data_IF_405731972278
#
_entry.id   IF_405731972278
#
_cell.length_a   1.000
_cell.length_b   1.000
_cell.length_c   1.000
_cell.angle_alpha   90.00
_cell.angle_beta   90.00
_cell.angle_gamma   90.00
#
_symmetry.space_group_name_H-M   'P 1'
#
loop_
_entity.id
_entity.type
_entity.pdbx_description
1 polymer ?
#
# COMPACT_ATOMS: atom_id res chain seq x y z
N UNK A 1 14.92 8.21 13.95
CA UNK A 1 15.63 7.08 13.39
C UNK A 1 15.59 7.61 12.11
N UNK A 2 16.98 7.03 11.41
CA UNK A 2 17.35 7.11 10.39
C UNK A 2 16.31 6.25 9.46
N UNK A 3 16.16 6.46 8.14
CA UNK A 3 15.44 5.78 6.97
C UNK A 3 16.36 4.52 7.28
N UNK A 4 15.52 3.24 6.60
CA UNK A 4 16.65 1.98 6.35
C UNK A 4 16.86 2.71 4.80
N UNK A 5 18.12 1.84 4.23
CA UNK A 5 18.75 1.86 3.26
C UNK A 5 17.93 1.91 2.13
N UNK A 6 17.99 2.98 0.98
CA UNK A 6 17.01 2.57 -0.44
C UNK A 6 17.27 1.45 -1.33
N UNK A 7 17.27 0.71 -1.63
CA UNK A 7 18.02 -0.78 -2.29
C UNK A 7 17.19 -0.08 -3.55
N UNK A 8 17.72 -0.95 -4.96
CA UNK A 8 17.34 -0.57 -6.53
C UNK A 8 17.58 -2.12 -6.93
N UNK A 9 16.25 -2.36 -7.32
CA UNK A 9 16.00 -3.80 -8.38
C UNK A 9 15.91 -3.17 -9.86
N UNK A 10 16.89 -3.68 -10.37
CA UNK A 10 16.99 -3.38 -11.79
C UNK A 10 16.41 -4.47 -12.35
N UNK A 11 15.60 -4.17 -13.44
CA UNK A 11 15.11 -5.12 -14.49
C UNK A 11 15.43 -5.45 -15.67
N UNK A 12 15.35 -6.50 -16.30
CA UNK A 12 15.52 -6.67 -17.51
C UNK A 12 14.99 -6.06 -18.72
N UNK A 13 14.19 -5.32 -18.68
CA UNK A 13 13.62 -4.20 -19.32
C UNK A 13 14.07 -2.97 -19.46
N UNK A 14 15.07 -2.77 -18.19
CA UNK A 14 16.00 -1.86 -18.28
C UNK A 14 15.15 -0.77 -16.97
N UNK A 15 13.76 -1.40 -16.87
CA UNK A 15 12.75 -0.34 -15.28
C UNK A 15 13.78 -0.71 -13.90
N UNK A 16 13.70 0.16 -12.79
CA UNK A 16 14.31 0.03 -11.88
C UNK A 16 12.70 0.09 -10.82
N UNK A 17 12.90 -0.78 -9.75
CA UNK A 17 11.71 -0.99 -8.74
C UNK A 17 12.46 0.18 -7.42
N UNK A 18 12.24 1.07 -6.81
CA UNK A 18 13.25 0.89 -5.38
C UNK A 18 12.31 0.70 -4.37
N UNK A 19 13.54 0.11 -3.29
CA UNK A 19 12.50 -0.67 -1.90
C UNK A 19 13.63 0.02 -0.90
N UNK A 20 12.90 -0.29 0.57
CA UNK A 20 13.48 -0.82 1.37
C UNK A 20 13.04 -1.98 2.41
N UNK A 21 13.91 -2.26 3.15
CA UNK A 21 13.95 -3.51 3.92
C UNK A 21 13.80 -2.87 5.31
N UNK A 22 12.82 -3.46 6.24
CA UNK A 22 12.39 -3.00 7.98
C UNK A 22 12.66 -4.46 8.29
N UNK A 23 12.78 -4.30 9.54
CA UNK A 23 13.14 -5.86 10.48
C UNK A 23 14.58 -6.44 10.35
N UNK A 24 14.54 -6.96 11.38
CA UNK A 24 15.57 -8.20 11.10
C UNK A 24 15.79 -8.83 10.03
N UNK A 25 17.23 -9.56 9.53
CA UNK A 25 17.38 -10.42 8.26
C UNK A 25 16.74 -11.65 8.22
N UNK A 26 16.56 -11.92 9.49
CA UNK A 26 15.82 -13.71 9.44
C UNK A 26 14.46 -13.59 10.01
N UNK A 27 13.89 -12.00 9.84
CA UNK A 27 12.81 -12.07 10.32
C UNK A 27 11.77 -12.73 9.12
N UNK A 28 10.02 -12.59 9.60
CA UNK A 28 9.28 -13.44 8.73
C UNK A 28 8.69 -12.37 7.74
N UNK A 29 8.95 -13.12 6.52
CA UNK A 29 9.01 -12.07 5.52
C UNK A 29 7.52 -11.80 4.44
N UNK A 30 7.29 -10.28 4.50
CA UNK A 30 6.49 -9.56 3.70
C UNK A 30 6.48 -8.68 2.77
N UNK A 31 6.03 -8.49 2.11
CA UNK A 31 5.29 -7.53 0.53
C UNK A 31 4.14 -6.26 1.62
N UNK A 32 4.91 -5.58 2.12
CA UNK A 32 4.13 -4.17 1.85
C UNK A 32 4.01 -3.41 0.73
N UNK A 33 2.52 -3.44 0.49
CA UNK A 33 1.77 -2.27 -0.31
C UNK A 33 1.28 -0.69 0.24
N UNK A 34 1.50 0.27 -0.28
CA UNK A 34 1.82 1.23 0.74
C UNK A 34 0.11 2.27 -0.22
N UNK A 35 -0.74 2.55 0.84
CA UNK A 35 -1.90 3.55 -0.26
C UNK A 35 -1.02 4.48 -0.85
N UNK A 36 -2.22 5.17 -1.73
CA UNK A 36 -2.32 6.22 -2.59
C UNK A 36 -2.21 7.25 -2.28
N UNK A 37 -2.09 8.45 -2.39
CA UNK A 37 -0.35 8.60 -3.10
C UNK A 37 0.82 8.09 -1.45
N UNK A 38 1.64 7.43 -1.72
CA UNK A 38 2.77 6.87 -0.59
C UNK A 38 4.22 6.33 -0.98
N UNK A 39 5.00 6.54 -0.85
CA UNK A 39 6.38 6.04 -0.56
C UNK A 39 6.87 5.05 0.11
N UNK A 40 7.84 4.28 -0.44
CA UNK A 40 8.58 3.17 0.34
C UNK A 40 8.88 3.28 2.33
N UNK A 41 8.50 5.19 2.25
CA UNK A 41 9.07 4.54 3.85
C UNK A 41 8.07 5.03 4.91
N UNK A 42 8.20 3.92 5.53
CA UNK A 42 7.12 3.97 6.88
C UNK A 42 7.31 4.81 8.37
N UNK A 43 5.96 5.00 8.14
CA UNK A 43 6.39 5.95 9.97
C UNK A 43 6.83 4.94 10.84
N UNK A 44 7.50 5.79 12.02
CA UNK A 44 8.11 5.16 12.70
C UNK A 44 7.37 4.49 13.96
N UNK A 45 6.20 4.70 14.68
CA UNK A 45 5.21 3.87 14.87
C UNK A 45 5.04 2.27 14.15
N UNK A 46 5.00 2.15 13.11
CA UNK A 46 4.63 1.27 12.23
C UNK A 46 6.08 0.33 11.97
N UNK A 47 7.20 1.35 12.26
CA UNK A 47 8.51 0.36 12.44
C UNK A 47 8.57 -0.72 13.85
N UNK A 48 7.93 0.23 14.44
CA UNK A 48 8.33 -0.39 16.11
C UNK A 48 7.31 -1.32 15.99
N UNK A 49 6.07 -1.36 15.93
CA UNK A 49 5.28 -2.69 15.36
C UNK A 49 5.60 -3.78 14.77
N UNK A 50 6.62 -3.55 13.71
CA UNK A 50 6.99 -4.70 13.02
C UNK A 50 8.16 -5.00 13.38
N UNK A 51 9.31 -4.33 14.78
CA UNK A 51 10.32 -4.97 15.38
C UNK A 51 9.77 -5.71 16.38
N UNK A 52 8.55 -5.80 16.86
CA UNK A 52 7.88 -6.74 18.03
C UNK A 52 7.24 -7.92 17.47
N UNK A 53 6.88 -7.72 16.29
CA UNK A 53 6.41 -9.17 15.46
C UNK A 53 7.76 -9.56 14.65
N UNK A 54 9.00 -9.18 14.71
CA UNK A 54 9.83 -10.00 13.74
C UNK A 54 9.38 -10.45 12.64
N UNK A 55 9.05 -9.24 11.61
CA UNK A 55 8.69 -9.22 10.20
C UNK A 55 9.98 -9.03 9.70
N UNK A 56 10.40 -9.46 8.51
CA UNK A 56 11.13 -8.83 7.52
C UNK A 56 10.32 -8.01 6.19
N UNK A 57 10.12 -6.54 6.37
CA UNK A 57 8.95 -5.76 5.58
C UNK A 57 9.81 -5.38 4.67
N UNK A 58 9.37 -5.91 2.99
CA UNK A 58 9.66 -5.08 1.76
C UNK A 58 8.66 -4.27 1.73
N UNK A 59 9.05 -3.27 1.71
CA UNK A 59 8.05 -1.98 1.31
C UNK A 59 8.72 -1.20 0.11
N UNK A 60 8.14 -1.27 -1.51
CA UNK A 60 8.56 -0.64 -2.45
C UNK A 60 7.62 0.65 -2.57
N UNK A 61 8.38 1.38 -3.66
CA UNK A 61 7.77 2.17 -4.13
C UNK A 61 6.96 1.97 -5.97
N UNK A 62 5.83 1.98 -5.61
CA UNK A 62 5.46 1.73 -7.42
C UNK A 62 6.01 1.81 -8.43
N UNK A 63 5.47 1.58 -9.53
CA UNK A 63 6.25 2.34 -10.56
C UNK A 63 5.58 4.05 -10.47
N UNK A 64 6.16 4.84 -11.21
CA UNK A 64 5.93 6.10 -10.70
C UNK A 64 5.89 7.21 -9.57
N UNK A 65 6.15 6.35 -8.73
CA UNK A 65 6.94 6.88 -7.12
C UNK A 65 8.28 7.18 -6.70
N UNK A 66 8.36 7.45 -5.46
CA UNK A 66 10.16 7.67 -5.14
C UNK A 66 11.33 7.66 -5.76
N UNK A 67 10.97 7.56 -7.38
CA UNK A 67 12.39 7.38 -8.07
C UNK A 67 11.52 5.63 -8.80
N UNK A 68 11.18 5.03 -8.73
CA UNK A 68 10.80 3.86 -9.50
C UNK A 68 10.32 4.45 -10.95
N UNK A 69 11.12 3.26 -11.92
CA UNK A 69 10.54 3.89 -13.27
C UNK A 69 9.09 3.54 -13.24
N UNK A 70 8.08 5.17 -13.85
CA UNK A 70 7.17 4.50 -14.20
C UNK A 70 6.54 3.89 -15.46
N UNK A 71 5.35 3.57 -15.28
CA UNK A 71 4.57 2.25 -16.24
C UNK A 71 3.54 2.59 -16.43
N UNK A 72 2.90 3.71 -17.58
CA UNK A 72 1.76 3.90 -17.51
C UNK A 72 1.04 2.85 -18.22
N UNK A 73 -0.31 2.64 -17.84
CA UNK A 73 -1.57 1.94 -18.50
C UNK A 73 -1.54 0.83 -17.17
N UNK A 74 -0.49 0.91 -16.50
CA UNK A 74 -0.86 -0.70 -15.39
C UNK A 74 -1.70 -0.83 -15.11
N UNK A 75 -2.28 -2.38 -15.01
CA UNK A 75 -3.14 -2.62 -14.25
C UNK A 75 -2.95 -2.64 -12.48
N UNK A 76 -3.85 -3.26 -12.03
CA UNK A 76 -3.20 -3.58 -10.45
C UNK A 76 -2.95 -5.07 -10.69
N UNK A 77 -3.39 -5.81 -11.56
CA UNK A 77 -2.81 -7.03 -11.19
C UNK A 77 -1.17 -6.69 -11.73
N UNK A 78 -0.58 -5.90 -12.35
CA UNK A 78 0.68 -5.97 -12.50
C UNK A 78 1.39 -5.81 -11.68
N UNK A 79 0.79 -5.24 -10.02
CA UNK A 79 2.24 -5.54 -9.14
C UNK A 79 2.58 -6.74 -8.60
N UNK A 80 2.11 -7.91 -9.51
CA UNK A 80 2.30 -8.98 -9.05
C UNK A 80 4.05 -9.83 -9.54
N UNK A 81 4.35 -8.96 -10.76
CA UNK A 81 5.34 -9.28 -11.95
C UNK A 81 6.44 -8.44 -10.99
N UNK A 82 6.35 -7.33 -10.31
CA UNK A 82 7.18 -6.42 -9.08
C UNK A 82 7.77 -7.01 -8.10
N UNK A 83 6.02 -7.90 -7.58
CA UNK A 83 6.52 -8.57 -6.28
C UNK A 83 7.22 -9.77 -6.65
N UNK A 84 7.05 -10.03 -7.55
CA UNK A 84 7.90 -11.61 -7.76
C UNK A 84 9.49 -11.19 -7.99
N UNK A 85 9.62 -10.07 -8.52
CA UNK A 85 10.90 -10.27 -8.51
C UNK A 85 11.45 -9.34 -7.31
N UNK A 86 10.92 -9.13 -6.83
CA UNK A 86 11.79 -8.04 -5.52
C UNK A 86 11.64 -9.62 -3.99
N UNK A 87 10.64 -10.32 -4.60
CA UNK A 87 10.40 -11.59 -3.84
C UNK A 87 11.81 -12.19 -4.02
N UNK A 88 12.15 -12.89 -5.24
CA UNK A 88 13.12 -13.67 -5.66
C UNK A 88 14.66 -13.07 -5.79
N UNK A 89 14.20 -11.77 -5.71
CA UNK A 89 15.59 -10.79 -5.49
C UNK A 89 16.23 -10.99 -3.84
N UNK A 90 15.09 -11.25 -3.03
CA UNK A 90 15.53 -11.33 -1.30
C UNK A 90 15.37 -13.03 -1.20
N UNK A 91 14.96 -13.89 -2.56
CA UNK A 91 15.51 -15.55 -2.55
C UNK A 91 14.33 -15.65 -1.43
N UNK A 92 13.02 -14.90 -1.34
CA UNK A 92 12.19 -15.13 -0.66
C UNK A 92 11.00 -16.66 -1.58
N UNK A 93 10.95 -18.08 -0.76
CA UNK A 93 10.22 -18.57 -1.70
C UNK A 93 8.82 -18.28 -1.61
N UNK A 94 8.09 -18.15 -0.17
CA UNK A 94 6.82 -18.24 0.45
C UNK A 94 7.22 -16.57 1.11
N UNK A 95 6.09 -15.94 1.20
CA UNK A 95 6.05 -14.80 2.14
C UNK A 95 4.60 -14.24 2.11
N UNK A 96 4.00 -13.28 3.16
CA UNK A 96 2.85 -13.11 3.34
C UNK A 96 2.70 -11.42 2.60
N UNK A 97 1.71 -11.41 2.25
CA UNK A 97 1.49 -9.75 1.61
C UNK A 97 0.60 -8.92 3.00
N UNK A 98 0.93 -7.70 2.63
CA UNK A 98 -0.15 -6.64 3.42
C UNK A 98 -0.43 -5.43 2.19
N UNK A 99 -1.64 -5.11 2.39
CA UNK A 99 -2.07 -3.67 1.63
C UNK A 99 -2.85 -2.86 2.76
N UNK A 100 -2.39 -1.44 2.38
CA UNK A 100 -3.20 -0.14 3.65
C UNK A 100 -3.81 0.59 2.02
N UNK A 101 -5.20 0.80 2.48
CA UNK A 101 -5.98 1.78 1.03
C UNK A 101 -6.18 0.96 -0.23
N UNK A 102 -5.74 2.07 -0.92
CA UNK A 102 -5.17 1.72 -2.32
C UNK A 102 -4.18 0.87 -2.33
N UNK A 103 -3.27 0.58 -1.55
CA UNK A 103 -2.42 -0.54 -1.45
C UNK A 103 -3.25 -1.88 -1.32
N UNK A 104 -4.50 -2.26 -0.91
CA UNK A 104 -5.08 -3.09 -0.57
C UNK A 104 -5.35 -4.08 -1.73
N UNK A 105 -5.93 -3.38 -3.28
CA UNK A 105 -5.94 -4.40 -4.21
C UNK A 105 -4.94 -4.77 -4.78
N UNK A 106 -4.13 -4.42 -4.51
CA UNK A 106 -2.88 -4.59 -5.12
C UNK A 106 -2.15 -5.87 -4.43
N UNK A 107 -2.38 -5.69 -2.92
CA UNK A 107 -2.09 -7.20 -1.96
C UNK A 107 -3.14 -8.69 -2.20
N UNK A 108 -4.42 -8.15 -2.34
CA UNK A 108 -5.27 -9.04 -2.95
C UNK A 108 -4.83 -9.59 -4.51
N UNK A 109 -4.02 -8.65 -5.11
CA UNK A 109 -4.01 -9.66 -6.83
C UNK A 109 -2.53 -10.17 -6.74
N UNK A 110 -1.56 -10.32 -5.67
CA UNK A 110 -0.67 -11.17 -5.56
C UNK A 110 -1.24 -12.37 -4.36
N UNK A 111 -2.26 -12.14 -3.60
CA UNK A 111 -3.12 -13.41 -3.03
C UNK A 111 -3.82 -13.87 -4.23
N UNK A 112 -4.12 -13.82 -5.05
CA UNK A 112 -4.71 -14.11 -6.13
C UNK A 112 -4.12 -14.66 -7.28
N UNK A 113 -2.99 -14.29 -7.59
CA UNK A 113 -1.94 -14.59 -8.79
C UNK A 113 -0.86 -15.56 -8.54
N UNK A 114 -0.57 -15.22 -7.62
CA UNK A 114 0.84 -16.23 -6.29
C UNK A 114 0.67 -17.06 -5.33
N UNK A 115 -1.11 -17.75 -5.40
CA UNK A 115 -1.24 -18.15 -4.32
C UNK A 115 -0.41 -19.48 -4.32
N UNK A 116 0.40 -19.79 -5.03
CA UNK A 116 1.68 -20.47 -4.73
C UNK A 116 2.90 -20.12 -3.78
N UNK A 117 2.53 -19.08 -3.36
CA UNK A 117 4.46 -18.74 -2.82
C UNK A 117 3.63 -17.66 -1.44
N UNK A 118 2.83 -17.08 -1.99
CA UNK A 118 1.55 -15.79 -0.98
C UNK A 118 1.07 -17.52 0.11
N UNK A 119 1.45 -16.89 1.42
CA UNK A 119 0.99 -17.62 2.58
C UNK A 119 -0.24 -16.76 3.12
N UNK A 120 -0.50 -15.57 3.18
CA UNK A 120 -1.96 -15.24 4.00
C UNK A 120 -1.33 -13.55 3.39
N UNK A 121 -2.78 -12.89 3.28
CA UNK A 121 -3.01 -11.29 2.76
C UNK A 121 -3.23 -10.81 4.28
N UNK A 122 -3.26 -9.47 4.32
CA UNK A 122 -3.89 -8.69 5.34
C UNK A 122 -4.39 -7.18 4.61
N UNK A 123 -5.35 -7.01 4.37
CA UNK A 123 -5.82 -5.50 4.08
C UNK A 123 -6.27 -4.65 4.95
N UNK A 124 -5.60 -3.53 5.29
CA UNK A 124 -6.32 -2.42 6.21
C UNK A 124 -6.43 -1.00 5.35
N UNK A 125 -8.27 -0.96 5.86
CA UNK A 125 -9.18 0.01 4.82
C UNK A 125 -8.78 -0.21 3.06
N UNK A 126 -8.99 -0.81 2.66
CA UNK A 126 -8.75 -1.24 1.43
C UNK A 126 -10.29 -1.24 0.51
N UNK A 127 -10.18 -0.64 -0.61
CA UNK A 127 -11.13 -0.18 -1.27
C UNK A 127 -11.59 -1.42 -2.46
N UNK A 128 -12.82 -1.43 -2.77
CA UNK A 128 -13.35 -2.84 -3.82
C UNK A 128 -12.95 -2.39 -5.00
N UNK A 129 -13.21 -3.11 -6.09
CA UNK A 129 -13.21 -2.69 -7.60
C UNK A 129 -14.57 -1.68 -8.00
N UNK A 130 -14.24 -1.13 -8.55
CA UNK A 130 -15.21 0.24 -9.49
C UNK A 130 -16.57 -0.66 -9.45
N UNK A 131 -17.77 0.03 -9.52
CA UNK A 131 -19.07 -0.84 -9.64
C UNK A 131 -18.85 -0.78 -11.10
N UNK A 132 -19.44 -2.18 -11.63
CA UNK A 132 -19.80 -2.51 -13.16
C UNK A 132 -20.38 -1.30 -14.02
N UNK A 133 -20.27 -0.29 -14.79
CA UNK A 133 -21.62 0.50 -15.35
C UNK A 133 -21.27 1.97 -14.94
N UNK A 134 -20.10 2.06 -14.01
CA UNK A 134 -19.65 3.87 -13.42
C UNK A 134 -18.93 4.06 -14.39
N UNK A 135 -18.89 4.91 -15.17
CA UNK A 135 -18.13 5.91 -16.30
C UNK A 135 -16.74 6.37 -15.42
N UNK A 136 -15.88 5.42 -15.70
CA UNK A 136 -14.27 5.84 -15.57
C UNK A 136 -14.17 7.72 -15.55
N UNK A 137 -13.94 8.38 -14.82
CA UNK A 137 -13.33 9.54 -14.98
C UNK A 137 -12.42 9.68 -15.74
N UNK A 138 -12.52 10.82 -17.36
CA UNK A 138 -11.81 10.60 -18.10
C UNK A 138 -10.21 10.98 -17.75
N UNK A 139 -9.00 10.56 -18.10
CA UNK A 139 -7.72 10.73 -17.65
C UNK A 139 -7.73 11.93 -17.30
N UNK A 140 -7.21 12.64 -18.48
CA UNK A 140 -7.18 14.54 -17.84
C UNK A 140 -7.64 15.29 -16.91
N UNK A 141 -9.14 15.17 -16.56
CA UNK A 141 -9.77 15.26 -15.29
C UNK A 141 -9.52 14.67 -13.95
N UNK A 142 -8.91 13.36 -13.94
CA UNK A 142 -8.43 13.09 -12.78
C UNK A 142 -7.06 13.46 -12.58
N UNK A 143 -6.31 13.63 -13.67
CA UNK A 143 -4.70 14.15 -13.59
C UNK A 143 -5.29 16.22 -13.30
N UNK A 144 -5.82 16.48 -13.25
CA UNK A 144 -6.19 17.78 -12.65
C UNK A 144 -6.72 17.79 -11.62
N UNK A 145 -7.55 17.38 -11.33
CA UNK A 145 -7.87 16.43 -10.13
C UNK A 145 -6.82 16.06 -8.72
N UNK A 146 -6.26 15.05 -9.38
CA UNK A 146 -4.73 14.90 -8.38
C UNK A 146 -3.30 15.65 -8.71
N UNK A 147 -3.30 16.66 -9.56
CA UNK A 147 -2.56 17.62 -9.17
C UNK A 147 -2.94 18.71 -8.66
N UNK A 148 -4.42 19.05 -8.17
CA UNK A 148 -4.54 20.19 -7.20
C UNK A 148 -4.40 19.37 -5.88
N UNK A 149 -4.97 18.52 -5.37
CA UNK A 149 -4.66 17.40 -4.39
C UNK A 149 -3.19 17.58 -3.95
N UNK A 150 -2.36 17.19 -4.27
CA UNK A 150 -1.36 17.44 -4.62
C UNK A 150 -0.29 18.64 -4.46
N UNK A 151 -1.10 19.99 -5.09
CA UNK A 151 -0.54 21.08 -4.50
C UNK A 151 -0.77 21.29 -3.20
N UNK A 152 -1.98 21.28 -2.77
CA UNK A 152 -2.55 21.42 -1.67
C UNK A 152 -2.02 20.64 -0.57
N UNK A 153 -1.61 19.27 -0.33
CA UNK A 153 -0.63 18.73 0.27
C UNK A 153 0.83 19.54 0.49
N UNK A 154 0.87 19.86 -0.63
CA UNK A 154 2.85 20.18 -0.84
C UNK A 154 2.71 21.50 -0.43
N UNK A 155 1.85 22.46 -0.75
CA UNK A 155 1.71 23.57 0.12
C UNK A 155 1.78 23.58 1.58
N UNK A 156 0.70 22.61 2.04
CA UNK A 156 1.00 22.80 3.35
C UNK A 156 1.97 22.02 3.84
N UNK A 157 2.73 21.25 3.36
CA UNK A 157 4.11 20.66 3.51
C UNK A 157 4.98 22.19 3.80
N UNK A 158 5.21 22.95 2.73
CA UNK A 158 6.08 23.92 2.62
C UNK A 158 5.24 25.05 3.88
N UNK A 159 4.05 25.39 4.14
CA UNK A 159 4.17 26.33 4.85
C UNK A 159 3.84 26.36 6.31
N UNK A 160 4.50 24.72 7.20
CA UNK A 160 4.10 24.27 8.15
C UNK A 160 2.58 24.44 8.56
N UNK A 161 1.59 24.22 7.52
CA UNK A 161 0.28 24.74 7.63
C UNK A 161 -0.48 22.74 8.45
N UNK A 162 -1.77 22.97 8.99
CA UNK A 162 -2.48 22.39 10.11
C UNK A 162 -2.75 21.28 8.81
N UNK A 163 -3.14 19.96 9.98
CA UNK A 163 -3.10 18.77 9.85
C UNK A 163 -3.30 18.09 7.68
N UNK A 164 -2.52 16.87 7.84
CA UNK A 164 -2.64 16.39 6.23
C UNK A 164 -3.86 15.64 6.41
N UNK A 165 -5.11 15.81 5.03
CA UNK A 165 -6.16 14.39 5.52
C UNK A 165 -5.95 13.48 5.45
N UNK A 166 -4.22 12.34 5.00
CA UNK A 166 -3.94 11.54 5.24
C UNK A 166 -2.84 10.80 5.75
N UNK A 167 -2.30 12.11 6.57
CA UNK A 167 -1.34 12.33 7.51
C UNK A 167 -1.17 11.89 8.93
N UNK A 168 0.11 11.42 9.42
CA UNK A 168 0.16 11.42 10.88
C UNK A 168 -0.34 13.08 11.29
N UNK A 169 -0.95 12.96 12.99
CA UNK A 169 -1.40 14.03 13.32
C UNK A 169 -0.75 15.11 13.85
N UNK A 170 -0.39 15.97 14.13
CA UNK A 170 -0.12 17.48 14.60
C UNK A 170 1.83 17.46 14.76
N UNK A 171 1.87 16.33 15.81
CA UNK A 171 3.26 15.34 16.05
C UNK A 171 4.19 15.62 14.67
N UNK A 172 3.41 14.98 13.76
CA UNK A 172 4.61 14.54 12.37
C UNK A 172 4.53 16.03 11.80
N UNK A 173 4.02 17.24 12.32
CA UNK A 173 5.32 18.70 11.11
C UNK A 173 6.75 19.10 12.06
N UNK A 174 6.50 18.74 13.15
CA UNK A 174 8.02 18.48 14.00
C UNK A 174 8.85 18.04 13.61
N UNK A 175 8.64 16.94 12.65
CA UNK A 175 9.44 16.01 12.65
C UNK A 175 10.00 15.83 11.18
N UNK A 176 11.26 16.28 10.73
CA UNK A 176 11.65 16.86 9.52
C UNK A 176 12.18 14.92 8.73
N UNK A 177 11.92 13.44 9.12
CA UNK A 177 11.89 12.59 8.83
C UNK A 177 10.74 12.06 8.11
N UNK A 178 9.39 12.53 8.41
CA UNK A 178 8.26 12.90 8.15
C UNK A 178 7.95 13.62 7.19
N UNK A 179 8.30 14.50 7.13
CA UNK A 179 8.11 15.95 6.13
C UNK A 179 9.10 15.29 5.24
N UNK A 180 10.01 14.63 4.82
CA UNK A 180 10.73 13.97 4.41
C UNK A 180 10.42 13.06 3.28
N UNK A 181 9.61 12.46 4.06
CA UNK A 181 8.81 10.87 3.40
C UNK A 181 7.62 11.31 2.87
N UNK A 182 7.12 12.16 2.72
CA UNK A 182 5.93 12.88 1.91
C UNK A 182 6.40 13.43 0.90
N UNK A 183 7.48 13.97 0.98
CA UNK A 183 8.45 15.23 -0.51
C UNK A 183 8.60 13.73 -1.27
N UNK A 184 9.47 12.65 -0.72
CA UNK A 184 9.67 11.64 -1.20
C UNK A 184 8.73 10.98 -2.34
N UNK A 185 7.25 11.22 -2.07
CA UNK A 185 6.24 10.75 -2.51
C UNK A 185 6.33 11.19 -4.05
N UNK A 186 6.25 12.48 -4.08
CA UNK A 186 6.31 13.12 -5.12
C UNK A 186 7.47 13.54 -5.87
N UNK A 187 8.53 12.96 -5.56
CA UNK A 187 9.91 13.25 -5.96
C UNK A 187 9.90 13.16 -7.65
N UNK A 188 8.98 12.62 -8.24
CA UNK A 188 8.51 12.38 -9.38
C UNK A 188 7.67 12.94 -10.43
N UNK A 189 7.10 13.75 -9.35
CA UNK A 189 5.84 14.43 -9.44
C UNK A 189 4.54 13.77 -9.28
N UNK A 190 3.43 13.59 -9.69
CA UNK A 190 1.67 13.20 -9.50
C UNK A 190 1.77 11.51 -10.30
N UNK A 191 2.44 11.78 -11.67
CA UNK A 191 2.15 10.80 -12.48
C UNK A 191 1.55 9.12 -12.08
N UNK A 192 2.68 8.66 -10.65
CA UNK A 192 2.60 7.70 -10.26
C UNK A 192 1.10 7.69 -9.23
N UNK A 193 0.48 8.36 -9.06
CA UNK A 193 -1.17 8.75 -8.19
C UNK A 193 -2.05 8.87 -9.17
N UNK A 194 -1.99 9.68 -10.62
CA UNK A 194 -2.66 9.39 -11.80
C UNK A 194 -2.63 7.65 -11.76
N UNK A 195 -1.90 7.32 -12.60
CA UNK A 195 -1.53 5.84 -12.48
C UNK A 195 -2.37 4.49 -11.20
N UNK A 196 -1.81 5.17 -10.84
CA UNK A 196 -2.62 4.28 -9.45
C UNK A 196 -4.48 4.50 -9.31
N UNK A 197 -4.68 5.36 -9.58
CA UNK A 197 -6.18 6.06 -9.66
C UNK A 197 -7.07 5.68 -10.66
N UNK A 198 -6.57 5.39 -11.97
CA UNK A 198 -6.47 4.65 -13.12
C UNK A 198 -6.22 3.65 -12.90
N UNK A 199 -5.44 2.51 -12.30
CA UNK A 199 -5.47 1.17 -12.09
C UNK A 199 -6.73 0.72 -11.57
N UNK A 200 -6.95 1.67 -10.26
CA UNK A 200 -7.80 1.10 -9.73
C UNK A 200 -9.37 1.57 -9.76
N UNK A 201 -9.66 2.34 -10.98
CA UNK A 201 -10.52 2.70 -11.02
C UNK A 201 -10.96 1.77 -12.84
N UNK A 202 -10.14 0.78 -13.03
CA UNK A 202 -10.25 0.00 -14.30
C UNK A 202 -10.32 -1.74 -13.41
N UNK A 203 -10.86 -2.19 -14.59
CA UNK A 203 -10.96 -3.87 -13.72
C UNK A 203 -9.78 -4.33 -13.53
N UNK A 204 -9.30 -4.63 -12.36
CA UNK A 204 -8.42 -4.69 -11.42
C UNK A 204 -7.35 -6.26 -12.22
N UNK A 205 -7.62 -6.99 -13.25
CA UNK A 205 -7.04 -7.87 -13.95
C UNK A 205 -7.10 -9.48 -13.54
N UNK A 206 -7.87 -9.73 -12.67
CA UNK A 206 -8.33 -10.91 -11.95
C UNK A 206 -9.41 -10.54 -11.05
N UNK A 207 -9.86 -12.07 -10.51
CA UNK A 207 -10.92 -12.40 -9.75
C UNK A 207 -10.94 -13.31 -8.00
N UNK A 208 -11.40 -11.99 -7.78
CA UNK A 208 -11.77 -11.69 -5.96
C UNK A 208 -12.27 -13.67 -5.68
N UNK A 209 -12.70 -14.12 -6.38
CA UNK A 209 -13.38 -15.32 -5.78
C UNK A 209 -12.75 -16.60 -6.13
N UNK A 210 -11.10 -16.18 -6.79
CA UNK A 210 -10.22 -17.36 -7.01
C UNK A 210 -8.97 -17.30 -5.51
N UNK A 211 -9.46 -16.14 -5.07
CA UNK A 211 -8.16 -16.24 -4.04
C UNK A 211 -8.62 -17.68 -3.21
N UNK A 212 -7.58 -18.09 -2.67
CA UNK A 212 -7.54 -19.26 -2.44
C UNK A 212 -6.71 -19.15 -0.58
N UNK A 213 -5.97 -18.20 -0.36
CA UNK A 213 -5.00 -18.13 1.06
C UNK A 213 -5.61 -17.40 1.84
N UNK A 214 -5.60 -17.34 3.40
CA UNK A 214 -6.50 -16.66 4.29
C UNK A 214 -6.44 -15.58 3.71
N UNK A 215 -7.51 -14.83 4.06
CA UNK A 215 -7.65 -12.97 3.77
C UNK A 215 -7.87 -12.46 4.99
N UNK A 216 -7.30 -11.43 5.74
CA UNK A 216 -7.95 -10.69 7.01
C UNK A 216 -7.99 -9.38 6.60
N UNK A 217 -8.85 -9.12 6.76
CA UNK A 217 -9.69 -7.13 6.11
C UNK A 217 -9.61 -6.42 7.83
N UNK A 218 -9.19 -5.55 7.90
CA UNK A 218 -9.42 -4.30 8.87
C UNK A 218 -10.27 -3.18 8.07
N UNK A 219 -10.91 -2.56 9.36
CA UNK A 219 -11.86 -1.48 8.65
C UNK A 219 -11.63 -0.47 10.03
N UNK A 220 -11.70 0.65 10.15
CA UNK A 220 -11.87 1.33 11.55
C UNK A 220 -13.49 2.00 11.56
N UNK A 221 -14.32 2.13 12.82
CA UNK A 221 -15.33 2.55 12.88
C UNK A 221 -16.11 3.40 12.06
N UNK A 222 -15.27 4.54 11.96
CA UNK A 222 -14.90 5.47 11.88
C UNK A 222 -14.61 6.61 10.41
N UNK A 223 -14.14 5.25 9.82
CA UNK A 223 -13.11 5.92 8.31
C UNK A 223 -14.17 6.89 7.25
N UNK A 224 -13.59 7.80 7.30
CA UNK A 224 -14.40 8.81 6.55
C UNK A 224 -13.48 8.73 4.76
N UNK A 225 -12.71 7.86 5.10
CA UNK A 225 -11.77 7.95 3.49
C UNK A 225 -12.77 7.02 2.81
N UNK A 226 -12.45 5.18 3.50
CA UNK A 226 -13.19 4.09 2.62
C UNK A 226 -14.33 3.72 3.31
N UNK A 227 -15.42 3.69 3.19
CA UNK A 227 -16.89 3.76 3.74
C UNK A 227 -16.59 1.76 3.97
N UNK A 228 -17.44 1.36 5.24
CA UNK A 228 -17.90 0.31 5.63
C UNK A 228 -18.08 -0.75 4.27
N UNK A 229 -18.52 -0.28 3.74
CA UNK A 229 -19.19 -0.59 2.02
C UNK A 229 -18.16 -1.70 1.57
N UNK A 230 -16.86 -1.09 1.07
CA UNK A 230 -16.11 -1.87 0.48
C UNK A 230 -15.67 -2.90 1.14
N UNK A 231 -15.23 -2.71 2.31
CA UNK A 231 -15.11 -4.13 3.41
C UNK A 231 -16.11 -4.86 3.18
N UNK A 232 -17.03 -4.83 3.12
CA UNK A 232 -18.64 -5.61 3.38
C UNK A 232 -18.45 -6.49 1.58
N UNK A 233 -18.21 -5.35 0.47
CA UNK A 233 -18.26 -6.09 -0.49
C UNK A 233 -16.79 -7.55 -0.59
N UNK A 234 -15.90 -6.88 -0.41
CA UNK A 234 -14.60 -7.85 -0.28
C UNK A 234 -14.92 -8.61 0.89
N UNK A 235 -15.30 -8.88 1.70
CA UNK A 235 -16.18 -10.37 2.59
C UNK A 235 -16.87 -11.02 1.88
N UNK A 236 -18.01 -10.33 1.02
CA UNK A 236 -18.93 -11.31 0.01
C UNK A 236 -18.22 -11.99 -0.84
N UNK A 237 -16.63 -11.57 -1.44
CA UNK A 237 -16.51 -11.82 -2.77
C UNK A 237 -15.40 -12.48 -2.43
N UNK A 238 -14.85 -12.80 -1.56
CA UNK A 238 -13.37 -13.36 -0.95
C UNK A 238 -13.76 -14.32 -0.15
N UNK A 239 -13.65 -15.97 -0.76
CA UNK A 239 -14.31 -16.69 -0.08
C UNK A 239 -13.60 -17.08 1.39
N UNK A 240 -12.24 -16.65 1.64
CA UNK A 240 -11.23 -16.57 2.35
C UNK A 240 -11.32 -15.40 3.73
N UNK A 241 -11.67 -14.69 3.34
CA UNK A 241 -11.85 -13.62 4.05
C UNK A 241 -12.40 -13.78 5.35
N UNK A 242 -12.23 -12.95 6.47
CA UNK A 242 -12.33 -12.67 7.46
C UNK A 242 -12.05 -11.22 7.94
N UNK A 243 -13.36 -10.54 8.47
CA UNK A 243 -13.56 -9.24 8.77
C UNK A 243 -13.35 -8.55 10.44
N UNK A 244 -12.41 -7.50 10.56
CA UNK A 244 -11.36 -7.36 11.84
C UNK A 244 -12.40 -5.61 12.32
N UNK A 245 -12.66 -5.53 13.14
CA UNK A 245 -13.47 -3.79 12.92
C UNK A 245 -12.46 -3.17 14.41
N UNK A 246 -12.03 -1.65 14.19
CA UNK A 246 -10.89 -1.68 15.41
C UNK A 246 -11.88 -0.05 15.63
N UNK A 247 -12.17 0.76 16.85
CA UNK A 247 -12.59 1.90 16.90
C UNK A 247 -11.29 3.41 16.33
N UNK A 248 -11.56 3.61 15.53
CA UNK A 248 -11.19 4.88 14.79
C UNK A 248 -11.32 5.32 13.29
N UNK A 249 -10.58 5.79 12.67
CA UNK A 249 -10.88 6.56 11.24
C UNK A 249 -9.50 5.53 10.70
N UNK A 250 -9.55 6.05 9.23
CA UNK A 250 -8.58 5.47 8.55
C UNK A 250 -7.30 4.26 8.85
N UNK A 251 -6.56 5.23 9.50
CA UNK A 251 -5.36 4.96 9.97
C UNK A 251 -5.47 4.75 11.24
N UNK A 252 -4.94 3.23 11.56
CA UNK A 252 -5.14 3.16 13.56
C UNK A 252 -3.79 3.39 14.15
N UNK A 253 -4.35 3.11 15.31
CA UNK A 253 -2.76 2.97 16.12
C UNK A 253 -2.05 2.02 16.42
N UNK A 254 -1.08 2.08 17.01
CA UNK A 254 -0.06 0.84 16.93
C UNK A 254 -0.53 -0.24 17.26
N UNK A 255 -1.12 -0.93 18.54
CA UNK A 255 -2.06 -1.69 18.92
C UNK A 255 -2.82 -2.92 17.45
N UNK A 256 -3.48 -2.25 16.45
CA UNK A 256 -4.18 -2.85 15.61
C UNK A 256 -3.03 -2.88 14.47
N UNK A 257 -1.68 -2.70 14.06
CA UNK A 257 -0.87 -2.93 13.43
C UNK A 257 0.18 -4.34 14.13
N UNK A 258 0.08 -4.20 14.96
CA UNK A 258 0.44 -5.36 15.89
C UNK A 258 -0.54 -6.58 16.15
N UNK A 259 -1.38 -6.26 15.80
CA UNK A 259 -2.59 -7.18 15.49
C UNK A 259 -2.26 -7.83 14.31
N UNK A 260 -2.81 -7.21 13.22
CA UNK A 260 -2.41 -7.57 12.05
C UNK A 260 -0.91 -7.78 11.60
N UNK A 261 0.18 -7.49 12.52
CA UNK A 261 1.12 -8.45 11.90
C UNK A 261 1.59 -10.10 12.25
N UNK A 262 0.96 -9.78 13.95
CA UNK A 262 0.58 -11.05 14.62
C UNK A 262 -0.01 -12.19 13.92
N UNK A 263 -1.49 -11.38 12.93
CA UNK A 263 -1.83 -12.41 12.70
C UNK A 263 -1.53 -12.74 10.87
N UNK A 264 -0.68 -12.00 10.15
CA UNK A 264 0.21 -12.41 9.30
C UNK A 264 0.93 -13.16 9.49
N UNK A 265 1.91 -13.17 11.02
CA UNK A 265 3.03 -14.27 11.30
C UNK A 265 2.35 -15.95 11.57
N UNK A 266 1.21 -15.56 12.02
CA UNK A 266 0.79 -17.22 12.66
C UNK A 266 -0.22 -18.17 11.75
N UNK A 267 -0.36 -17.54 10.28
CA UNK A 267 -0.91 -18.10 9.30
C UNK A 267 -0.02 -18.98 8.24
#
# INVERSE_FOLDING_TARGET
MTHPETSELARGDGTVLRYCLYGPPDGYPVVSHNGSPSSRWKWPTLVESMGRSKLRLLVYDRPGYGGSTRRPGRTVADAVDDVRALADAQGWEQFAVFGGSGGGPHALACAALLADRVISCAVLSGVKPADPGKPALEEAELRSQVAEVAAEIMGRIDDGGPELPTGPGPAARDDPDAMARLRATFVDGTDGWVDDSLALARPWGFDLATITVPVGLWRGTNDANVSSEHADYLLEHIPTAQGYVYPGGHLPGAAVYDEIYDWLHTR
#
